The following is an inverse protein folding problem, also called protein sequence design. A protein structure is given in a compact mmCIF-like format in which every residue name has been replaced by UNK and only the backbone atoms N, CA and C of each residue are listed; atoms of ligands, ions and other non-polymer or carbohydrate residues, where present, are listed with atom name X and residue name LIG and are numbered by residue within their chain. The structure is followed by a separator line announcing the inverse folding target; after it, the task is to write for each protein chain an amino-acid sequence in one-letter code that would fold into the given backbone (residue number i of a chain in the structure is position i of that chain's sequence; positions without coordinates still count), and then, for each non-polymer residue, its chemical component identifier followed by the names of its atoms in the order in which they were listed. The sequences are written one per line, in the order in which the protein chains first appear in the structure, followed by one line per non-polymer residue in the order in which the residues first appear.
data_IF_491007632223
#
_entry.id   IF_491007632223
#
_cell.length_a   1.000
_cell.length_b   1.000
_cell.length_c   1.000
_cell.angle_alpha   90.00
_cell.angle_beta   90.00
_cell.angle_gamma   90.00
#
_symmetry.space_group_name_H-M   'P 1'
#
loop_
_entity.id
_entity.type
_entity.pdbx_description
1 polymer ?
#
# COMPACT_ATOMS: atom_id res chain seq x y z
N UNK A 1 31.10 4.80 -24.29
CA UNK A 1 29.67 5.44 -24.72
C UNK A 1 29.89 5.36 -26.08
N UNK A 2 28.17 4.66 -25.84
CA UNK A 2 27.55 4.24 -27.44
C UNK A 2 27.63 5.62 -28.56
N UNK A 3 28.31 5.29 -30.06
CA UNK A 3 28.07 6.35 -30.83
C UNK A 3 26.64 6.16 -31.58
N UNK A 4 25.69 7.00 -31.84
CA UNK A 4 24.74 6.74 -32.31
C UNK A 4 24.40 8.01 -33.13
N UNK A 5 24.23 7.76 -34.79
CA UNK A 5 24.60 8.50 -35.72
C UNK A 5 22.49 9.72 -35.61
N UNK A 6 22.87 10.94 -36.11
CA UNK A 6 21.82 11.88 -35.58
C UNK A 6 20.62 11.50 -35.99
N UNK A 7 20.08 10.63 -37.40
CA UNK A 7 19.19 10.31 -37.75
C UNK A 7 18.34 9.13 -36.92
N UNK A 8 19.43 8.50 -35.79
CA UNK A 8 18.88 7.67 -35.23
C UNK A 8 18.45 7.72 -33.56
N UNK A 9 18.98 8.86 -33.39
CA UNK A 9 19.05 9.77 -32.04
C UNK A 9 17.45 9.57 -30.75
N UNK A 10 16.83 9.85 -31.87
CA UNK A 10 15.43 9.91 -31.24
C UNK A 10 14.94 8.34 -30.83
N UNK A 11 15.36 7.37 -31.45
CA UNK A 11 15.20 6.04 -31.16
C UNK A 11 16.30 5.75 -29.96
N UNK A 12 17.23 6.01 -30.12
CA UNK A 12 17.95 5.62 -29.05
C UNK A 12 17.53 6.11 -27.65
N UNK A 13 17.31 7.88 -27.41
CA UNK A 13 16.93 8.24 -26.50
C UNK A 13 15.51 7.59 -26.23
N UNK A 14 14.52 7.00 -27.02
CA UNK A 14 13.62 6.25 -26.52
C UNK A 14 13.69 5.20 -25.78
N UNK A 15 14.66 4.43 -26.26
CA UNK A 15 15.39 2.97 -25.57
C UNK A 15 15.39 3.23 -24.37
N UNK A 16 16.65 4.29 -23.95
CA UNK A 16 17.12 4.60 -22.77
C UNK A 16 15.84 5.00 -21.75
N UNK A 17 15.06 6.13 -22.44
CA UNK A 17 13.93 6.12 -21.51
C UNK A 17 12.81 5.28 -20.86
N UNK A 18 12.88 4.00 -21.68
CA UNK A 18 12.04 3.15 -21.60
C UNK A 18 13.12 1.99 -20.67
N UNK A 19 13.76 1.97 -20.77
CA UNK A 19 14.46 0.71 -19.85
C UNK A 19 14.55 1.43 -18.43
N UNK A 20 14.66 3.03 -18.09
CA UNK A 20 14.58 3.83 -17.40
C UNK A 20 13.31 3.59 -16.55
N UNK A 21 12.22 4.03 -17.10
CA UNK A 21 10.98 3.48 -16.91
C UNK A 21 10.79 2.39 -16.29
N UNK A 22 11.27 1.28 -17.14
CA UNK A 22 10.63 0.03 -16.29
C UNK A 22 11.57 -0.79 -15.45
N UNK A 23 12.73 -0.29 -15.11
CA UNK A 23 13.30 0.13 -13.83
C UNK A 23 12.74 0.48 -13.07
N UNK A 24 11.91 1.72 -12.82
CA UNK A 24 11.43 2.35 -12.01
C UNK A 24 10.00 1.82 -11.65
N UNK A 25 9.37 1.35 -12.59
CA UNK A 25 8.48 0.70 -12.40
C UNK A 25 8.62 -0.96 -11.51
N UNK A 26 9.40 -1.51 -11.96
CA UNK A 26 9.61 -2.70 -11.40
C UNK A 26 9.91 -2.58 -10.01
N UNK A 27 11.08 -1.55 -9.39
CA UNK A 27 11.32 -0.90 -7.92
C UNK A 27 10.41 -0.49 -7.38
N UNK A 28 9.47 -0.05 -7.59
CA UNK A 28 8.26 0.57 -7.20
C UNK A 28 7.00 -0.96 -7.06
N UNK A 29 6.69 -1.11 -7.70
CA UNK A 29 6.43 -2.85 -7.43
C UNK A 29 6.81 -4.04 -6.51
N UNK A 30 8.51 -3.64 -6.52
CA UNK A 30 8.76 -4.36 -5.10
C UNK A 30 8.20 -3.60 -3.89
N UNK A 31 8.04 -2.39 -3.70
CA UNK A 31 8.32 -1.88 -2.70
C UNK A 31 6.99 -1.55 -2.26
N UNK A 32 5.87 -1.72 -3.36
CA UNK A 32 4.71 -1.75 -2.63
C UNK A 32 4.35 -3.47 -2.32
N UNK A 33 4.63 -4.06 -2.76
CA UNK A 33 4.45 -5.67 -2.11
C UNK A 33 5.02 -5.15 -0.74
N UNK A 34 5.86 -5.28 -0.92
CA UNK A 34 6.76 -5.20 0.53
C UNK A 34 5.98 -4.29 1.66
N UNK A 35 5.57 -3.15 1.25
CA UNK A 35 4.78 -2.38 2.09
C UNK A 35 3.19 -2.83 2.30
N UNK A 36 2.03 -2.96 1.45
CA UNK A 36 1.56 -3.82 2.18
C UNK A 36 1.30 -5.20 2.52
N UNK A 37 2.54 -6.05 2.46
CA UNK A 37 2.68 -7.10 3.52
C UNK A 37 3.06 -6.64 4.70
N UNK A 38 3.64 -6.02 4.63
CA UNK A 38 3.99 -5.21 6.32
C UNK A 38 2.67 -4.57 6.96
N UNK A 39 2.42 -3.77 5.99
CA UNK A 39 1.07 -3.04 6.88
C UNK A 39 0.03 -3.92 6.67
N UNK A 40 -0.33 -5.00 5.75
CA UNK A 40 -1.53 -6.02 6.54
C UNK A 40 -1.09 -6.88 7.71
N UNK A 41 0.37 -6.84 8.32
CA UNK A 41 0.62 -7.44 9.39
C UNK A 41 0.43 -6.49 10.47
N UNK A 42 0.74 -5.48 10.10
CA UNK A 42 0.63 -3.86 11.36
C UNK A 42 -0.59 -3.62 11.56
N UNK A 43 -1.68 -3.71 10.99
CA UNK A 43 -2.76 -3.52 10.84
C UNK A 43 -4.04 -4.84 11.70
N UNK A 44 -3.36 -5.98 11.25
CA UNK A 44 -3.21 -7.07 12.02
C UNK A 44 -3.28 -7.02 14.11
N UNK A 45 -1.73 -6.47 13.77
CA UNK A 45 -1.51 -6.17 15.90
C UNK A 45 -1.89 -5.09 15.97
N UNK A 46 -2.31 -4.20 15.37
CA UNK A 46 -3.00 -3.01 15.91
C UNK A 46 -4.64 -2.89 16.38
N UNK A 47 -5.12 -4.12 15.08
CA UNK A 47 -6.54 -4.68 15.57
C UNK A 47 -6.89 -5.67 16.61
N UNK A 48 -5.64 -6.58 16.78
CA UNK A 48 -5.58 -7.30 18.03
C UNK A 48 -6.06 -6.60 19.28
N UNK A 49 -5.24 -5.52 19.68
CA UNK A 49 -4.83 -4.27 20.54
C UNK A 49 -6.30 -3.66 20.85
N UNK A 50 -6.79 -2.92 19.67
CA UNK A 50 -7.91 -2.33 19.76
C UNK A 50 -9.41 -2.93 20.13
N UNK A 51 -9.37 -3.65 19.18
CA UNK A 51 -10.90 -4.35 19.01
C UNK A 51 -10.83 -5.84 20.01
N UNK A 52 -10.02 -6.52 20.39
CA UNK A 52 -9.47 -7.69 21.21
C UNK A 52 -10.91 -8.63 20.46
N UNK A 53 -11.33 -9.47 20.65
CA UNK A 53 -12.40 -10.62 20.52
C UNK A 53 -12.10 -11.60 20.29
N UNK A 54 -12.62 -12.50 19.33
CA UNK A 54 -12.31 -13.82 19.34
C UNK A 54 -10.67 -13.77 18.38
N UNK A 55 -10.23 -12.73 17.86
CA UNK A 55 -9.33 -12.40 16.70
C UNK A 55 -9.84 -12.52 15.68
N UNK A 56 -11.00 -13.02 14.98
CA UNK A 56 -11.79 -13.51 13.92
C UNK A 56 -11.33 -11.95 12.50
N UNK A 57 -11.99 -10.69 13.39
CA UNK A 57 -11.48 -9.66 12.74
C UNK A 57 -10.39 -9.00 12.89
N UNK A 58 -9.52 -9.31 13.19
CA UNK A 58 -7.70 -9.01 13.37
C UNK A 58 -7.19 -10.06 12.04
N UNK A 59 -7.47 -11.28 12.39
CA UNK A 59 -6.88 -11.96 11.35
C UNK A 59 -6.97 -12.14 9.59
N UNK A 60 -8.69 -11.48 9.64
CA UNK A 60 -8.60 -11.01 8.62
C UNK A 60 -8.16 -9.84 7.37
N UNK A 61 -7.15 -9.21 8.14
CA UNK A 61 -6.59 -8.16 7.37
C UNK A 61 -5.83 -9.29 6.62
N UNK A 62 -5.71 -8.55 5.60
CA UNK A 62 -4.65 -9.09 4.19
C UNK A 62 -4.80 -7.92 3.22
N UNK A 63 -3.77 -8.00 1.96
CA UNK A 63 -3.37 -7.06 0.89
C UNK A 63 -3.31 -7.76 -0.69
N UNK A 64 -3.45 -7.03 -2.04
CA UNK A 64 -3.56 -7.32 -2.78
C UNK A 64 -2.83 -6.02 -3.64
N UNK A 65 -2.08 -6.49 -4.58
CA UNK A 65 -0.86 -5.62 -5.41
C UNK A 65 -1.48 -6.08 -6.47
N UNK A 66 -2.36 -5.01 -7.64
CA UNK A 66 -2.21 -4.82 -9.02
C UNK A 66 -0.99 -4.25 -9.36
N UNK A 67 -0.37 -4.83 -10.28
CA UNK A 67 0.74 -3.72 -11.25
C UNK A 67 0.51 -4.22 -12.77
N UNK A 68 0.29 -2.67 -13.63
CA UNK A 68 0.14 -2.08 -14.81
C UNK A 68 1.40 -2.02 -15.16
N UNK A 69 1.62 -1.66 -16.62
CA UNK A 69 3.01 -1.39 -16.96
C UNK A 69 3.07 0.21 -17.08
N UNK A 70 2.10 0.62 -16.50
CA UNK A 70 2.38 2.54 -16.25
C UNK A 70 2.35 2.59 -14.37
N UNK A 71 1.34 1.65 -13.85
CA UNK A 71 1.18 1.98 -12.99
C UNK A 71 1.01 0.98 -11.71
N UNK A 72 1.44 0.75 -10.30
CA UNK A 72 1.40 -0.36 -9.23
C UNK A 72 0.42 0.44 -8.34
N UNK A 73 -0.52 -0.27 -8.04
CA UNK A 73 -1.37 -0.37 -6.44
C UNK A 73 -1.41 -1.71 -6.03
N UNK A 74 -1.52 -0.64 -4.50
CA UNK A 74 -1.89 -1.70 -3.52
C UNK A 74 -3.05 -1.44 -2.49
N UNK A 75 -3.61 -2.48 -2.28
CA UNK A 75 -4.87 -2.47 -1.60
C UNK A 75 -4.60 -3.19 -0.08
N UNK A 76 -4.66 -2.57 0.87
CA UNK A 76 -4.69 -3.46 2.86
C UNK A 76 -6.34 -3.49 2.81
N UNK A 77 -6.75 -4.89 3.23
CA UNK A 77 -7.83 -4.76 3.28
C UNK A 77 -9.04 -5.89 4.45
N UNK A 78 -9.60 -6.05 5.15
CA UNK A 78 -10.14 -6.74 6.06
C UNK A 78 -11.15 -8.07 5.36
N UNK A 79 -10.29 -9.14 4.77
CA UNK A 79 -11.28 -10.37 3.97
C UNK A 79 -12.54 -10.92 4.86
N UNK A 80 -12.17 -11.52 5.98
CA UNK A 80 -13.43 -11.77 6.69
C UNK A 80 -14.62 -10.99 7.30
N UNK A 81 -14.52 -9.86 7.75
CA UNK A 81 -15.51 -9.31 7.88
C UNK A 81 -15.64 -7.32 7.56
N UNK A 82 -15.16 -7.19 6.01
CA UNK A 82 -14.84 -5.97 5.86
C UNK A 82 -16.32 -4.85 6.33
N UNK A 83 -17.37 -5.34 6.16
CA UNK A 83 -18.25 -4.23 6.65
C UNK A 83 -17.82 -3.89 8.13
N UNK A 84 -16.97 -4.33 9.24
CA UNK A 84 -16.75 -3.59 10.18
C UNK A 84 -15.89 -2.46 10.25
N UNK A 85 -14.82 -2.40 9.25
CA UNK A 85 -13.82 -2.05 9.29
C UNK A 85 -13.94 -0.09 9.98
N UNK A 86 -14.82 0.57 8.81
CA UNK A 86 -15.60 1.51 9.40
C UNK A 86 -16.12 2.02 10.86
N UNK A 87 -16.82 0.90 10.87
CA UNK A 87 -17.68 1.06 12.01
C UNK A 87 -16.93 0.62 13.47
N UNK A 88 -16.23 0.35 13.85
CA UNK A 88 -14.97 -0.34 14.53
C UNK A 88 -14.10 0.93 14.49
N UNK A 89 -13.29 1.47 13.65
CA UNK A 89 -12.37 2.49 13.29
C UNK A 89 -12.65 3.78 14.11
N UNK A 90 -14.13 4.01 13.44
CA UNK A 90 -15.22 5.62 13.44
C UNK A 90 -16.37 5.54 14.79
N UNK A 91 -16.60 4.38 15.10
CA UNK A 91 -17.93 4.34 16.17
C UNK A 91 -19.40 4.24 14.73
N UNK A 92 -19.84 4.31 15.54
CA UNK A 92 -21.37 4.06 15.20
C UNK A 92 -22.59 4.23 15.83
N UNK A 93 -23.72 4.67 15.25
CA UNK A 93 -25.03 4.77 16.28
C UNK A 93 -25.55 3.46 16.81
N UNK A 94 -26.04 3.36 17.93
CA UNK A 94 -27.06 2.43 18.77
C UNK A 94 -27.92 2.55 18.25
N UNK A 95 -28.47 1.27 17.84
CA UNK A 95 -30.36 1.40 18.35
C UNK A 95 -30.73 2.09 19.41
N UNK A 96 -31.67 2.81 19.24
CA UNK A 96 -32.65 3.14 20.94
C UNK A 96 -32.05 4.63 20.94
N UNK A 97 -30.91 4.80 20.36
CA UNK A 97 -30.11 6.24 20.68
C UNK A 97 -28.65 6.19 21.33
N UNK A 98 -28.01 7.16 21.07
CA UNK A 98 -26.57 7.03 22.02
C UNK A 98 -25.29 6.89 20.99
N UNK A 99 -24.29 6.35 20.85
CA UNK A 99 -23.09 5.77 20.09
C UNK A 99 -22.12 5.17 20.64
N UNK A 100 -21.78 4.49 19.55
CA UNK A 100 -20.75 3.29 20.73
C UNK A 100 -19.53 4.34 19.73
N UNK A 101 -18.55 4.54 20.74
CA UNK A 101 -17.20 4.78 20.23
C UNK A 101 -16.18 4.31 19.60
N UNK A 102 -15.92 4.70 18.85
CA UNK A 102 -14.25 4.20 17.41
C UNK A 102 -13.28 3.54 18.48
N UNK A 103 -12.76 2.83 17.95
CA UNK A 103 -11.52 2.24 18.74
C UNK A 103 -10.65 2.31 17.19
N UNK A 104 -9.82 3.35 16.82
CA UNK A 104 -8.76 4.12 15.94
C UNK A 104 -7.90 2.27 15.70
N UNK A 105 -7.39 1.70 15.18
CA UNK A 105 -6.67 0.66 14.48
C UNK A 105 -5.89 0.52 13.54
N UNK A 106 -6.90 1.55 12.59
CA UNK A 106 -6.40 1.68 10.91
C UNK A 106 -5.67 3.06 10.97
N UNK A 107 -5.75 4.11 11.19
CA UNK A 107 -5.08 5.53 11.38
C UNK A 107 -3.47 5.35 11.57
N UNK A 108 -3.29 4.83 12.82
CA UNK A 108 -2.02 4.69 13.13
C UNK A 108 -0.87 4.02 12.58
N UNK A 109 -1.40 2.75 12.00
CA UNK A 109 -0.58 2.00 11.05
C UNK A 109 -0.82 3.17 9.69
N UNK A 110 -1.57 3.18 9.44
CA UNK A 110 -1.71 4.51 7.95
C UNK A 110 -0.64 5.29 7.82
N UNK A 111 -0.77 6.13 9.15
CA UNK A 111 0.36 7.15 9.16
C UNK A 111 1.85 6.63 8.84
N UNK A 112 2.31 5.97 9.23
CA UNK A 112 3.70 5.17 9.68
C UNK A 112 3.70 4.66 8.11
N UNK A 113 2.67 3.49 7.77
CA UNK A 113 2.73 3.04 5.96
C UNK A 113 3.24 4.23 4.81
N UNK A 114 2.40 5.56 5.28
CA UNK A 114 2.36 6.52 4.09
C UNK A 114 3.77 6.97 3.59
N UNK A 115 4.23 7.14 5.14
CA UNK A 115 5.77 7.85 5.38
C UNK A 115 6.82 6.68 4.88
N UNK A 116 6.74 5.56 5.25
CA UNK A 116 7.23 4.20 4.62
C UNK A 116 7.48 4.01 3.34
N UNK A 117 6.03 4.43 3.00
CA UNK A 117 6.03 4.22 1.46
C UNK A 117 6.56 5.25 0.33
N UNK A 118 6.90 6.47 1.23
CA UNK A 118 7.29 7.78 0.65
C UNK A 118 8.75 7.53 0.37
N UNK A 119 9.46 7.13 1.78
CA UNK A 119 10.89 7.14 1.40
C UNK A 119 11.02 5.50 0.54
N UNK A 120 10.60 4.54 0.54
CA UNK A 120 10.93 3.41 -0.30
C UNK A 120 10.81 3.59 -1.64
N UNK A 121 9.41 4.41 -1.77
CA UNK A 121 9.26 4.83 -3.44
C UNK A 121 10.57 6.07 -3.89
N UNK A 122 10.90 6.35 -3.48
CA UNK A 122 12.05 7.81 -2.95
C UNK A 122 13.48 6.74 -3.49
N UNK A 123 13.91 5.76 -2.86
CA UNK A 123 14.66 5.05 -3.32
C UNK A 123 14.58 3.81 -4.25
N UNK A 124 13.82 3.80 -4.79
CA UNK A 124 13.36 3.14 -5.87
C UNK A 124 13.81 3.93 -7.21
N UNK A 125 13.54 5.23 -7.06
CA UNK A 125 13.60 6.22 -7.71
C UNK A 125 15.08 6.06 -7.98
N UNK A 126 15.97 6.52 -6.67
CA UNK A 126 17.16 6.90 -7.26
C UNK A 126 18.09 5.75 -6.96
N UNK A 127 17.68 4.54 -6.87
CA UNK A 127 18.43 3.38 -6.90
C UNK A 127 18.05 2.97 -8.92
N UNK A 128 17.38 3.20 -9.60
CA UNK A 128 16.67 2.89 -10.77
C UNK A 128 18.11 3.37 -11.93
#
# INVERSE_FOLDING_TARGET
MAKTPIDKLNTAVSKILEEYAGDISKNVAEVTKEICKKGAQAVKASARGAVGGTGKYASGWTSEVKTTRYATSGVIYNKSQPGLAHLLENGHAKVGGGRVAGRPHIAPVEEELIKDYEEGVRNAIDTA
#
